data_IF_203556833154
#
_entry.id   IF_203556833154
#
_cell.length_a   1.000
_cell.length_b   1.000
_cell.length_c   1.000
_cell.angle_alpha   90.00
_cell.angle_beta   90.00
_cell.angle_gamma   90.00
#
_symmetry.space_group_name_H-M   'P 1'
#
loop_
_entity.id
_entity.type
_entity.pdbx_description
1 polymer ?
#
# COMPACT_ATOMS: atom_id res chain seq x y z
N UNK A 1 14.48 -28.72 -5.09
CA UNK A 1 13.16 -28.38 -4.48
C UNK A 1 11.85 -28.33 -5.75
N UNK A 2 11.08 -28.56 -5.07
CA UNK A 2 9.79 -28.78 -5.92
C UNK A 2 9.04 -27.55 -6.63
N UNK A 3 9.17 -27.66 -8.14
CA UNK A 3 8.77 -26.24 -8.82
C UNK A 3 7.50 -26.84 -9.13
N UNK A 4 6.53 -25.71 -8.57
CA UNK A 4 5.59 -25.68 -8.57
C UNK A 4 4.85 -25.30 -10.07
N UNK A 5 5.49 -24.89 -11.32
CA UNK A 5 5.31 -24.44 -12.31
C UNK A 5 6.00 -24.79 -13.63
N UNK A 6 6.41 -25.73 -13.33
CA UNK A 6 7.08 -26.78 -14.12
C UNK A 6 6.18 -27.07 -15.32
N UNK A 7 6.46 -27.01 -16.86
CA UNK A 7 5.60 -27.17 -17.59
C UNK A 7 4.54 -25.97 -17.90
N UNK A 8 4.68 -24.85 -17.33
CA UNK A 8 3.83 -23.73 -17.44
C UNK A 8 4.94 -22.69 -18.21
N UNK A 9 3.64 -21.89 -18.61
CA UNK A 9 4.15 -20.81 -19.66
C UNK A 9 3.46 -19.51 -19.54
N UNK A 10 4.73 -18.80 -18.66
CA UNK A 10 3.92 -17.31 -18.48
C UNK A 10 4.27 -16.12 -19.39
N UNK A 11 3.37 -14.93 -20.02
CA UNK A 11 3.35 -13.37 -19.95
C UNK A 11 3.75 -12.99 -19.26
N UNK A 12 4.82 -12.10 -18.59
CA UNK A 12 5.00 -10.89 -17.37
C UNK A 12 4.84 -9.78 -17.97
N UNK A 13 4.21 -8.68 -17.88
CA UNK A 13 3.65 -7.50 -18.56
C UNK A 13 3.66 -6.47 -17.58
N UNK A 14 5.02 -5.62 -17.57
CA UNK A 14 5.06 -4.22 -16.65
C UNK A 14 5.97 -4.61 -15.76
N UNK A 15 7.38 -4.72 -16.39
CA UNK A 15 8.62 -4.86 -15.45
C UNK A 15 8.96 -3.64 -14.38
N UNK A 16 8.24 -3.22 -13.67
CA UNK A 16 8.17 -2.42 -12.41
C UNK A 16 8.31 -3.32 -11.06
N UNK A 17 8.11 -2.64 -10.08
CA UNK A 17 8.01 -3.40 -8.51
C UNK A 17 7.19 -4.07 -8.74
N UNK A 18 6.65 -4.82 -9.19
CA UNK A 18 5.74 -6.14 -9.57
C UNK A 18 6.25 -7.04 -9.90
N UNK A 19 6.46 -6.56 -11.40
CA UNK A 19 6.55 -7.51 -12.49
C UNK A 19 7.54 -7.99 -12.60
N UNK A 20 9.13 -7.84 -12.66
CA UNK A 20 9.82 -8.18 -12.08
C UNK A 20 10.44 -9.27 -11.25
N UNK A 21 10.30 -8.84 -10.02
CA UNK A 21 10.28 -9.53 -8.64
C UNK A 21 9.13 -10.91 -8.76
N UNK A 22 7.97 -10.86 -9.27
CA UNK A 22 7.35 -11.96 -10.21
C UNK A 22 8.09 -12.88 -10.78
N UNK A 23 8.68 -12.22 -12.26
CA UNK A 23 9.30 -12.88 -13.20
C UNK A 23 10.47 -14.08 -12.37
N UNK A 24 11.17 -13.53 -11.46
CA UNK A 24 12.40 -14.01 -10.83
C UNK A 24 12.11 -15.28 -10.30
N UNK A 25 10.97 -15.02 -9.50
CA UNK A 25 10.58 -15.93 -8.90
C UNK A 25 9.64 -17.08 -9.68
N UNK A 26 8.74 -16.30 -10.72
CA UNK A 26 8.30 -17.77 -11.39
C UNK A 26 9.15 -18.38 -12.36
N UNK A 27 10.75 -17.96 -12.52
CA UNK A 27 11.67 -19.12 -13.39
C UNK A 27 12.40 -19.65 -11.95
N UNK A 28 12.39 -19.14 -10.86
CA UNK A 28 12.64 -20.08 -9.50
C UNK A 28 11.51 -21.49 -9.29
N UNK A 29 10.38 -21.15 -10.06
CA UNK A 29 9.16 -22.12 -10.00
C UNK A 29 9.62 -23.10 -11.24
N UNK A 30 10.12 -23.24 -12.03
CA UNK A 30 10.42 -23.77 -13.23
C UNK A 30 9.64 -23.38 -14.40
N UNK A 31 8.90 -22.09 -14.03
CA UNK A 31 7.84 -21.66 -15.64
C UNK A 31 8.86 -21.33 -16.44
N UNK A 32 8.62 -21.54 -17.86
CA UNK A 32 8.29 -20.45 -19.12
C UNK A 32 8.38 -19.51 -19.44
N UNK A 33 8.92 -18.33 -19.98
CA UNK A 33 8.35 -16.63 -19.76
C UNK A 33 8.92 -16.11 -20.57
N UNK A 34 7.90 -15.21 -21.03
CA UNK A 34 8.05 -14.22 -22.33
C UNK A 34 7.71 -12.84 -20.91
N UNK A 35 8.52 -11.56 -21.15
CA UNK A 35 8.65 -10.98 -20.56
C UNK A 35 8.38 -9.49 -21.64
N UNK A 36 7.95 -8.63 -21.44
CA UNK A 36 7.56 -7.59 -21.61
C UNK A 36 7.25 -6.15 -21.00
N UNK A 37 7.99 -4.67 -21.49
CA UNK A 37 7.26 -3.41 -20.71
C UNK A 37 7.30 -2.84 -22.14
N UNK A 38 6.59 -1.41 -22.12
CA UNK A 38 6.58 -0.66 -22.67
C UNK A 38 7.75 -0.09 -23.10
N UNK A 39 8.61 0.48 -21.84
CA UNK A 39 10.11 1.19 -20.81
C UNK A 39 11.24 0.25 -21.85
N UNK A 40 11.82 0.78 -22.96
CA UNK A 40 12.86 0.15 -23.27
C UNK A 40 13.92 -0.50 -22.23
N UNK A 41 14.28 0.47 -21.17
CA UNK A 41 15.09 0.52 -20.24
C UNK A 41 14.90 -0.48 -19.76
N UNK A 42 13.70 -0.71 -18.95
CA UNK A 42 13.24 -1.94 -18.39
C UNK A 42 13.43 -3.31 -19.28
N UNK A 43 12.72 -3.14 -20.33
CA UNK A 43 13.58 -4.84 -21.60
C UNK A 43 14.93 -5.06 -21.40
N UNK A 44 15.37 -4.05 -21.59
CA UNK A 44 16.91 -4.16 -21.88
C UNK A 44 17.18 -4.88 -20.09
N UNK A 45 16.73 -4.13 -18.90
CA UNK A 45 17.39 -4.57 -18.04
C UNK A 45 16.79 -6.17 -17.71
N UNK A 46 15.63 -6.55 -18.27
CA UNK A 46 15.25 -8.00 -17.93
C UNK A 46 16.20 -8.62 -19.10
N UNK A 47 16.41 -8.55 -20.35
CA UNK A 47 17.74 -8.97 -21.38
C UNK A 47 18.80 -9.68 -21.01
N UNK A 48 19.31 -8.45 -20.01
CA UNK A 48 20.68 -8.59 -19.16
C UNK A 48 20.33 -9.61 -18.51
N UNK A 49 19.09 -9.74 -17.57
CA UNK A 49 18.97 -10.82 -16.76
C UNK A 49 18.66 -12.25 -17.41
N UNK A 50 19.22 -12.05 -18.50
CA UNK A 50 18.81 -13.90 -19.56
C UNK A 50 17.42 -13.69 -19.10
N UNK A 51 15.95 -13.31 -19.69
CA UNK A 51 14.76 -13.28 -19.76
C UNK A 51 14.30 -13.28 -21.14
N UNK A 52 13.55 -14.00 -22.15
CA UNK A 52 13.19 -14.06 -22.91
C UNK A 52 12.11 -12.47 -23.47
N UNK A 53 12.49 -11.51 -24.18
CA UNK A 53 11.49 -9.95 -23.89
C UNK A 53 11.17 -10.19 -25.54
N UNK A 54 10.44 -10.39 -25.40
CA UNK A 54 8.85 -9.72 -26.68
C UNK A 54 7.45 -9.63 -26.58
N UNK A 55 7.39 -9.04 -27.14
CA UNK A 55 5.55 -9.16 -26.92
C UNK A 55 4.94 -10.47 -26.96
N UNK A 56 3.96 -10.84 -26.36
CA UNK A 56 3.51 -11.91 -25.88
C UNK A 56 3.52 -12.64 -26.98
N UNK A 57 2.14 -11.48 -27.43
CA UNK A 57 1.52 -12.02 -29.32
C UNK A 57 2.11 -12.50 -30.25
N UNK A 58 3.67 -11.96 -30.50
CA UNK A 58 4.47 -12.51 -31.34
C UNK A 58 5.94 -13.74 -30.59
N UNK A 59 5.55 -14.19 -29.89
CA UNK A 59 6.21 -15.23 -29.04
C UNK A 59 5.71 -16.42 -29.61
N UNK A 60 4.53 -16.42 -29.95
CA UNK A 60 3.81 -17.90 -30.37
C UNK A 60 3.57 -18.62 -29.68
N UNK A 61 2.95 -19.80 -29.57
CA UNK A 61 2.85 -20.75 -28.36
C UNK A 61 1.39 -20.41 -27.41
N UNK A 62 1.40 -21.59 -26.50
CA UNK A 62 0.36 -21.40 -25.39
C UNK A 62 0.64 -21.05 -24.27
N UNK A 63 0.10 -19.69 -23.92
CA UNK A 63 0.54 -19.20 -22.38
C UNK A 63 -0.55 -19.62 -21.23
N UNK A 64 -0.17 -20.22 -20.69
CA UNK A 64 -1.51 -20.61 -19.33
C UNK A 64 -1.71 -19.19 -18.29
N UNK A 65 -1.21 -18.20 -18.48
CA UNK A 65 -1.77 -17.03 -18.16
C UNK A 65 -0.84 -16.00 -19.18
N UNK A 66 -1.77 -14.65 -18.61
CA UNK A 66 -0.47 -13.29 -18.59
C UNK A 66 -0.54 -12.58 -17.26
N UNK A 67 0.24 -12.56 -16.37
CA UNK A 67 1.01 -12.02 -15.40
C UNK A 67 0.73 -10.02 -15.92
N UNK A 68 0.03 -9.27 -15.19
CA UNK A 68 -0.37 -8.16 -15.43
C UNK A 68 0.32 -7.39 -14.27
N UNK A 69 1.16 -6.00 -13.99
CA UNK A 69 1.44 -5.29 -13.10
C UNK A 69 0.01 -4.31 -12.88
N UNK A 70 -0.29 -4.09 -12.03
CA UNK A 70 -1.52 -3.94 -11.10
C UNK A 70 -2.00 -2.02 -11.88
N UNK A 71 -0.88 -1.84 -12.37
CA UNK A 71 -1.24 -0.22 -12.98
C UNK A 71 -1.74 0.05 -14.18
N UNK A 72 -1.39 -1.43 -15.22
CA UNK A 72 -1.41 -1.57 -16.32
C UNK A 72 -3.19 -2.65 -16.50
N UNK A 73 -3.77 -1.19 -17.03
CA UNK A 73 -5.62 -0.90 -17.39
C UNK A 73 -5.66 -2.69 -18.44
N UNK A 74 -6.62 -3.47 -17.91
CA UNK A 74 -6.82 -5.00 -18.95
C UNK A 74 -8.13 -4.61 -19.13
N UNK A 75 -9.21 -3.25 -18.72
CA UNK A 75 -10.30 -3.33 -19.51
C UNK A 75 -10.02 -1.57 -19.41
N UNK A 76 -10.36 -1.07 -18.59
CA UNK A 76 -11.00 0.95 -18.88
C UNK A 76 -9.48 1.68 -18.78
N UNK A 77 -9.47 2.63 -18.40
CA UNK A 77 -10.11 3.13 -19.96
C UNK A 77 -9.87 2.78 -21.01
N UNK A 78 -8.62 1.89 -21.49
CA UNK A 78 -8.89 1.13 -22.69
C UNK A 78 -8.16 0.32 -22.40
N UNK A 79 -8.10 -1.00 -22.66
CA UNK A 79 -7.05 -2.10 -22.27
C UNK A 79 -5.54 -1.85 -22.63
N UNK A 80 -4.56 -2.53 -22.49
CA UNK A 80 -3.33 -2.56 -22.94
C UNK A 80 -3.07 -3.09 -23.58
N UNK A 81 -2.52 -2.86 -25.51
CA UNK A 81 -2.41 -3.71 -26.23
C UNK A 81 -1.59 -5.52 -26.02
N UNK A 82 -1.01 -5.37 -24.81
CA UNK A 82 -1.08 -6.93 -24.59
C UNK A 82 -2.20 -7.01 -23.52
N UNK A 83 -3.17 -7.18 -22.61
CA UNK A 83 -4.10 -7.14 -22.30
C UNK A 83 -5.12 -7.14 -23.19
N UNK A 84 -5.47 -7.58 -24.23
CA UNK A 84 -6.44 -7.04 -25.22
C UNK A 84 -6.03 -8.40 -26.15
N UNK A 85 -4.45 -8.57 -26.60
CA UNK A 85 -3.91 -9.52 -27.07
C UNK A 85 -4.28 -11.04 -26.10
N UNK A 86 -4.31 -10.73 -24.98
CA UNK A 86 -4.47 -11.94 -23.68
C UNK A 86 -6.33 -12.41 -24.17
N UNK A 87 -7.34 -11.47 -23.64
CA UNK A 87 -8.65 -11.50 -24.19
C UNK A 87 -8.88 -11.92 -25.02
N UNK A 88 -8.44 -11.67 -26.80
CA UNK A 88 -9.10 -11.91 -28.01
C UNK A 88 -8.16 -13.45 -28.20
N UNK A 89 -6.95 -14.31 -27.13
CA UNK A 89 -6.26 -15.08 -27.76
C UNK A 89 -6.94 -15.98 -25.95
N UNK A 90 -7.86 -15.68 -25.26
CA UNK A 90 -8.60 -16.74 -24.41
C UNK A 90 -7.16 -16.97 -23.02
N UNK A 91 -6.31 -16.30 -23.32
CA UNK A 91 -5.68 -16.57 -22.09
C UNK A 91 -6.17 -15.86 -20.89
N UNK A 92 -6.19 -16.12 -19.86
CA UNK A 92 -6.56 -15.55 -18.51
C UNK A 92 -5.01 -14.57 -18.07
N UNK A 93 -5.87 -13.51 -17.53
CA UNK A 93 -5.12 -12.40 -17.06
C UNK A 93 -5.10 -12.45 -15.17
N UNK A 94 -4.07 -12.72 -14.50
CA UNK A 94 -4.02 -13.28 -13.37
C UNK A 94 -2.94 -11.70 -12.41
N UNK A 95 -3.21 -11.98 -11.45
CA UNK A 95 -2.43 -11.22 -10.21
C UNK A 95 -1.33 -12.08 -9.83
N UNK A 96 0.25 -11.33 -9.45
CA UNK A 96 0.97 -11.93 -9.12
C UNK A 96 0.71 -13.17 -7.67
N UNK A 97 -0.74 -12.57 -6.88
CA UNK A 97 -0.81 -12.87 -5.61
C UNK A 97 -1.49 -14.15 -5.91
N UNK A 98 -2.92 -14.43 -7.21
CA UNK A 98 -3.27 -15.50 -7.68
C UNK A 98 -1.48 -16.78 -7.44
N UNK A 99 -1.17 -16.18 -8.36
CA UNK A 99 -0.26 -17.17 -8.66
C UNK A 99 1.32 -17.58 -7.02
N UNK A 100 0.80 -16.69 -6.36
CA UNK A 100 1.97 -16.72 -4.93
C UNK A 100 0.59 -18.21 -4.68
N UNK A 101 -0.46 -17.60 -4.39
CA UNK A 101 -1.98 -19.00 -3.75
C UNK A 101 -1.07 -20.01 -4.87
N UNK A 102 -1.71 -19.84 -5.99
CA UNK A 102 -1.47 -21.11 -6.74
C UNK A 102 0.02 -22.39 -6.17
N UNK A 103 1.58 -21.57 -6.05
CA UNK A 103 2.41 -22.14 -5.95
C UNK A 103 2.37 -22.96 -4.47
N UNK A 104 1.59 -22.26 -3.41
CA UNK A 104 1.59 -22.50 -2.27
C UNK A 104 0.93 -23.69 -2.03
N UNK A 105 -0.18 -23.98 -2.60
CA UNK A 105 -1.10 -24.98 -2.49
C UNK A 105 -0.30 -26.47 -3.10
N UNK A 106 0.58 -25.76 -4.51
CA UNK A 106 1.13 -26.89 -5.67
C UNK A 106 2.42 -27.37 -4.41
N UNK A 107 2.45 -26.85 -3.31
CA UNK A 107 4.27 -27.16 -2.67
C UNK A 107 3.14 -27.64 -1.36
N UNK A 108 1.88 -27.84 -1.28
CA UNK A 108 1.22 -28.61 -0.09
C UNK A 108 1.22 -27.52 1.40
N UNK A 109 1.60 -26.39 1.04
CA UNK A 109 1.36 -26.00 2.65
C UNK A 109 -0.18 -25.32 2.61
N UNK A 110 -0.47 -25.42 4.14
CA UNK A 110 -1.77 -24.84 3.96
C UNK A 110 -1.90 -23.49 4.75
N UNK A 111 -0.26 -22.61 4.41
CA UNK A 111 -0.38 -21.39 5.25
C UNK A 111 -1.68 -20.45 5.16
N UNK A 112 -2.05 -19.62 5.78
CA UNK A 112 -3.66 -19.08 5.39
C UNK A 112 -3.60 -17.67 5.10
N UNK A 113 -4.39 -17.40 4.13
CA UNK A 113 -4.36 -16.47 3.46
C UNK A 113 -5.16 -15.02 3.83
N UNK A 114 -4.87 -14.10 4.45
CA UNK A 114 -5.32 -13.07 4.75
C UNK A 114 -5.83 -11.91 3.89
N UNK A 115 -6.51 -11.42 2.96
CA UNK A 115 -6.68 -10.16 2.25
C UNK A 115 -7.24 -8.97 2.88
N UNK A 116 -6.31 -7.61 2.63
CA UNK A 116 -6.93 -6.54 3.35
C UNK A 116 -7.08 -5.60 2.00
N UNK A 117 -8.46 -5.23 1.80
CA UNK A 117 -8.88 -4.18 1.32
C UNK A 117 -9.44 -2.66 1.71
N UNK A 118 -9.84 -1.74 0.55
CA UNK A 118 -10.57 -0.37 0.73
C UNK A 118 -10.07 0.45 0.26
N UNK A 119 -10.87 1.86 0.44
CA UNK A 119 -10.19 3.48 -0.11
C UNK A 119 -8.99 3.47 0.98
N UNK A 120 -9.49 3.67 1.84
CA UNK A 120 -8.23 4.13 3.18
C UNK A 120 -7.74 3.15 3.85
N UNK A 121 -7.04 3.07 5.05
CA UNK A 121 -6.74 2.53 5.78
C UNK A 121 -5.71 1.00 5.46
N UNK A 122 -5.90 0.58 4.23
CA UNK A 122 -5.59 -0.54 3.99
C UNK A 122 -3.66 -1.33 4.61
N UNK A 123 -2.88 -0.32 4.13
CA UNK A 123 -1.23 -0.39 4.64
C UNK A 123 -1.13 -0.44 6.14
N UNK A 124 -1.91 0.60 6.67
CA UNK A 124 -1.90 0.56 8.71
C UNK A 124 -2.36 -0.69 8.74
N UNK A 125 -3.82 -1.84 8.46
CA UNK A 125 -4.45 -2.35 8.97
C UNK A 125 -3.38 -3.66 8.74
N UNK A 126 -2.75 -3.43 7.54
CA UNK A 126 -1.87 -4.57 7.07
C UNK A 126 -0.18 -4.91 8.15
N UNK A 127 0.03 -3.46 8.12
CA UNK A 127 1.22 -3.47 9.01
C UNK A 127 0.78 -3.82 10.29
N UNK A 128 -0.09 -3.42 10.74
CA UNK A 128 -0.26 -3.70 11.91
C UNK A 128 -0.79 -5.72 12.68
N UNK A 129 -1.48 -5.92 11.43
CA UNK A 129 -1.83 -7.11 11.27
C UNK A 129 -0.39 -8.35 11.35
N UNK A 130 0.42 -8.01 10.57
CA UNK A 130 1.95 -8.27 10.52
C UNK A 130 2.33 -8.25 11.56
N UNK A 131 2.83 -7.28 12.05
CA UNK A 131 3.45 -6.59 14.06
C UNK A 131 2.37 -7.57 15.10
N UNK A 132 1.25 -7.68 14.59
CA UNK A 132 0.38 -8.77 15.88
C UNK A 132 0.89 -9.97 15.60
N UNK A 133 0.89 -10.80 15.06
CA UNK A 133 1.33 -12.05 14.68
C UNK A 133 2.50 -12.36 14.72
N UNK A 134 3.93 -11.23 14.30
CA UNK A 134 4.77 -11.65 14.82
C UNK A 134 4.99 -11.38 16.18
N UNK A 135 4.65 -10.23 16.93
CA UNK A 135 4.63 -10.82 18.89
C UNK A 135 3.84 -12.12 19.33
N UNK A 136 2.95 -12.31 18.62
CA UNK A 136 1.95 -13.64 18.79
C UNK A 136 3.37 -14.80 18.73
N UNK A 137 4.20 -14.30 17.65
CA UNK A 137 5.01 -15.83 17.11
C UNK A 137 4.47 -16.93 15.93
N UNK A 138 3.83 -16.03 15.28
CA UNK A 138 2.94 -16.67 14.12
C UNK A 138 3.90 -16.34 12.67
N UNK A 139 4.13 -17.48 12.35
CA UNK A 139 4.78 -17.15 11.07
C UNK A 139 4.30 -16.38 9.95
N UNK A 140 4.78 -15.21 9.46
CA UNK A 140 3.96 -14.92 8.62
C UNK A 140 4.71 -13.97 7.79
N UNK A 141 4.23 -13.20 6.54
CA UNK A 141 4.96 -12.86 5.31
C UNK A 141 3.41 -11.37 5.15
N UNK A 142 3.87 -10.51 5.51
CA UNK A 142 3.54 -8.96 3.92
C UNK A 142 3.49 -8.28 3.18
N UNK A 143 2.76 -8.26 1.97
CA UNK A 143 2.84 -8.04 0.73
C UNK A 143 1.97 -7.49 -0.21
N UNK A 144 2.23 -7.59 -0.96
CA UNK A 144 1.42 -7.54 -2.32
C UNK A 144 1.29 -6.14 -3.04
N UNK A 145 0.13 -5.07 -2.70
CA UNK A 145 -0.01 -3.65 -3.17
C UNK A 145 0.92 -3.08 -2.23
N UNK A 146 1.41 -3.10 -0.74
CA UNK A 146 2.53 -2.82 0.01
C UNK A 146 3.51 -3.47 0.11
N UNK A 147 4.82 -3.05 0.28
CA UNK A 147 5.82 -3.90 0.20
C UNK A 147 6.18 -4.74 -0.93
N UNK A 148 6.90 -5.87 -0.74
CA UNK A 148 7.37 -6.76 -1.87
C UNK A 148 6.12 -7.16 -2.51
N UNK A 149 6.61 -7.59 -4.01
CA UNK A 149 5.22 -8.43 -4.68
C UNK A 149 5.00 -9.82 -3.92
N UNK A 150 3.63 -9.33 -4.13
CA UNK A 150 3.17 -11.22 -3.68
C UNK A 150 3.93 -12.40 -3.89
N UNK A 151 4.02 -12.68 -5.16
CA UNK A 151 4.90 -13.63 -5.49
C UNK A 151 6.46 -13.45 -4.69
N UNK A 152 6.77 -12.90 -4.70
CA UNK A 152 8.33 -12.64 -4.09
C UNK A 152 8.43 -12.91 -2.71
N UNK A 153 6.96 -13.62 -2.12
CA UNK A 153 7.06 -13.81 -0.50
C UNK A 153 7.82 -15.09 -0.81
N UNK A 154 8.36 -15.71 0.74
CA UNK A 154 8.25 -16.80 1.21
C UNK A 154 7.30 -17.71 1.03
N UNK A 155 7.77 -19.04 0.78
CA UNK A 155 6.67 -20.07 0.94
C UNK A 155 6.62 -20.56 2.67
N UNK A 156 5.82 -20.36 3.17
CA UNK A 156 5.30 -20.27 4.88
C UNK A 156 4.74 -21.79 5.31
N UNK A 157 5.34 -22.55 6.34
CA UNK A 157 4.72 -23.77 6.66
C UNK A 157 3.41 -23.42 7.24
N UNK A 158 2.65 -25.00 7.15
CA UNK A 158 1.51 -24.64 8.04
C UNK A 158 0.96 -23.67 8.73
N UNK A 159 1.23 -23.74 9.91
CA UNK A 159 0.98 -22.25 10.42
C UNK A 159 1.09 -21.10 10.64
N UNK A 160 1.52 -20.86 9.58
CA UNK A 160 1.78 -19.44 8.84
C UNK A 160 0.34 -18.65 7.87
N UNK A 161 0.53 -17.26 7.79
CA UNK A 161 -0.33 -16.49 7.51
C UNK A 161 0.52 -15.19 6.50
N UNK A 162 -0.20 -15.55 4.64
CA UNK A 162 -0.11 -14.44 4.29
C UNK A 162 -1.15 -13.54 4.89
N UNK A 163 -0.24 -12.03 4.85
CA UNK A 163 -1.20 -10.64 4.58
C UNK A 163 -1.56 -9.61 3.28
N UNK A 164 -2.07 -9.92 2.57
CA UNK A 164 -1.83 -9.56 1.63
C UNK A 164 -2.83 -7.99 1.22
N UNK A 165 -2.38 -7.47 1.06
CA UNK A 165 -2.68 -5.80 0.51
C UNK A 165 -3.20 -5.83 -1.04
N UNK A 166 -4.63 -5.46 -0.70
CA UNK A 166 -5.12 -5.57 -1.93
C UNK A 166 -5.68 -4.67 -2.83
N UNK A 167 -5.34 -4.22 -3.90
CA UNK A 167 -5.97 -3.29 -4.60
C UNK A 167 -6.79 -3.44 -5.30
N UNK A 168 -8.43 -2.77 -5.76
CA UNK A 168 -9.32 -3.13 -6.54
C UNK A 168 -8.62 -3.76 -8.07
N UNK A 169 -7.68 -3.32 -8.64
CA UNK A 169 -7.13 -4.01 -9.65
C UNK A 169 -6.99 -5.13 -9.47
N UNK A 170 -5.68 -5.75 -8.39
CA UNK A 170 -5.44 -7.12 -8.01
C UNK A 170 -6.49 -7.75 -7.97
N UNK A 171 -7.68 -7.35 -7.26
CA UNK A 171 -8.84 -8.20 -6.85
C UNK A 171 -9.50 -9.12 -7.83
N UNK A 172 -9.82 -8.01 -9.18
CA UNK A 172 -10.58 -8.02 -10.48
C UNK A 172 -9.69 -9.50 -11.34
N UNK A 173 -8.68 -9.80 -10.78
CA UNK A 173 -7.70 -10.67 -11.53
C UNK A 173 -7.46 -12.07 -10.70
N UNK A 174 -8.15 -12.15 -9.96
CA UNK A 174 -7.83 -13.43 -9.20
C UNK A 174 -9.13 -14.46 -9.74
N UNK A 175 -8.74 -16.00 -9.75
CA UNK A 175 -9.25 -16.66 -10.05
C UNK A 175 -9.71 -17.84 -8.96
N UNK A 176 -8.88 -18.42 -8.23
CA UNK A 176 -8.67 -19.87 -7.57
C UNK A 176 -8.31 -18.96 -5.82
N UNK A 177 -7.54 -17.85 -5.93
CA UNK A 177 -7.09 -17.18 -4.54
C UNK A 177 -8.64 -17.26 -3.62
N UNK A 178 -8.52 -18.19 -2.58
CA UNK A 178 -9.33 -18.07 -1.44
C UNK A 178 -8.72 -17.33 -0.30
N UNK A 179 -9.52 -16.45 0.34
CA UNK A 179 -8.73 -16.07 1.80
C UNK A 179 -9.43 -16.27 2.57
N UNK A 180 -9.24 -17.27 3.74
CA UNK A 180 -9.26 -17.20 4.92
C UNK A 180 -10.22 -16.46 5.74
N UNK A 181 -9.45 -15.25 5.70
CA UNK A 181 -9.86 -13.67 6.17
C UNK A 181 -10.10 -12.42 5.34
N UNK A 182 -11.15 -12.12 4.84
CA UNK A 182 -11.02 -11.22 4.12
C UNK A 182 -11.52 -10.10 4.68
N UNK A 183 -10.24 -8.62 4.70
CA UNK A 183 -11.30 -7.36 5.26
C UNK A 183 -11.76 -6.45 3.92
N UNK A 184 -12.76 -5.75 4.26
CA UNK A 184 -12.73 -4.63 3.71
C UNK A 184 -13.87 -3.49 5.06
N UNK A 185 -12.28 -2.54 4.84
CA UNK A 185 -12.50 -1.28 5.64
C UNK A 185 -13.54 -0.11 5.49
N UNK A 186 -13.49 0.40 4.16
CA UNK A 186 -13.97 1.35 3.96
C UNK A 186 -14.32 1.42 2.23
N UNK A 187 -15.27 1.75 1.59
CA UNK A 187 -15.69 2.44 0.20
C UNK A 187 -15.86 3.99 0.11
N UNK A 188 -15.41 4.86 -0.65
CA UNK A 188 -15.25 6.16 -0.78
C UNK A 188 -15.17 6.32 -2.00
N UNK A 189 -15.54 7.28 -3.40
CA UNK A 189 -14.84 7.21 -4.85
C UNK A 189 -13.30 7.35 -4.69
N UNK A 190 -13.51 6.47 -5.57
CA UNK A 190 -11.44 6.08 -5.98
C UNK A 190 -11.60 5.28 -7.73
N UNK A 191 -10.41 5.51 -8.06
CA UNK A 191 -10.32 4.95 -9.20
C UNK A 191 -11.65 4.83 -10.05
N UNK A 192 -12.22 5.72 -10.65
CA UNK A 192 -13.63 5.38 -10.93
C UNK A 192 -13.22 5.36 -12.70
N UNK A 193 -12.34 6.00 -13.40
CA UNK A 193 -11.40 6.11 -14.93
C UNK A 193 -11.38 4.40 -15.00
N UNK A 194 -11.20 4.00 -14.06
CA UNK A 194 -10.88 2.53 -14.54
C UNK A 194 -12.04 1.03 -13.48
N UNK A 195 -12.77 1.74 -13.32
CA UNK A 195 -13.89 0.67 -13.10
C UNK A 195 -15.15 1.53 -13.53
N UNK A 196 -15.48 2.57 -14.21
CA UNK A 196 -16.49 3.31 -14.65
C UNK A 196 -17.41 4.18 -13.91
N UNK A 197 -17.68 3.34 -12.65
CA UNK A 197 -18.90 3.63 -11.75
C UNK A 197 -18.20 3.27 -10.30
N UNK A 198 -18.73 3.74 -9.65
CA UNK A 198 -19.11 3.09 -7.95
C UNK A 198 -19.56 1.84 -7.84
N UNK A 199 -20.75 1.36 -8.28
CA UNK A 199 -21.13 0.15 -8.84
C UNK A 199 -19.47 -0.56 -8.93
N UNK A 200 -18.94 -0.30 -9.95
CA UNK A 200 -18.08 -1.33 -10.94
C UNK A 200 -16.99 -1.41 -9.59
N UNK A 201 -16.26 -0.17 -9.17
CA UNK A 201 -15.79 -0.31 -7.88
C UNK A 201 -15.59 -0.79 -7.00
N UNK A 202 -17.38 -1.01 -6.24
CA UNK A 202 -17.39 -2.14 -4.94
C UNK A 202 -17.37 -3.47 -5.79
N UNK A 203 -17.98 -3.78 -6.67
CA UNK A 203 -17.96 -5.24 -7.61
C UNK A 203 -16.22 -5.25 -7.36
N UNK A 204 -15.04 -4.80 -8.18
CA UNK A 204 -14.04 -5.06 -8.01
C UNK A 204 -13.69 -5.68 -6.47
N UNK A 205 -13.94 -4.77 -5.51
CA UNK A 205 -13.39 -5.27 -3.80
C UNK A 205 -13.95 -6.72 -3.61
N UNK A 206 -15.49 -6.38 -3.66
CA UNK A 206 -16.28 -7.66 -3.73
C UNK A 206 -15.59 -9.11 -3.71
N UNK A 207 -14.53 -9.22 -4.94
CA UNK A 207 -14.13 -10.07 -5.42
C UNK A 207 -13.14 -10.79 -3.65
N UNK A 208 -12.99 -9.87 -3.07
CA UNK A 208 -12.19 -10.29 -1.86
C UNK A 208 -12.73 -11.40 -0.71
N UNK A 209 -14.29 -11.50 -0.98
CA UNK A 209 -15.35 -12.21 -0.46
C UNK A 209 -16.24 -13.26 -1.37
N UNK A 210 -15.35 -13.49 -2.38
CA UNK A 210 -16.09 -14.43 -3.67
C UNK A 210 -15.87 -15.51 -3.61
N UNK A 211 -15.03 -16.05 -2.69
CA UNK A 211 -14.55 -17.52 -2.96
C UNK A 211 -14.26 -18.13 -1.24
N UNK A 212 -14.69 -17.33 -0.49
CA UNK A 212 -15.04 -17.94 1.00
C UNK A 212 -16.02 -19.03 0.83
N UNK A 213 -15.72 -19.69 2.47
CA UNK A 213 -16.44 -20.74 2.87
C UNK A 213 -16.57 -20.53 4.38
N UNK A 214 -18.03 -21.39 4.77
CA UNK A 214 -18.20 -21.37 6.12
C UNK A 214 -17.31 -21.99 7.34
N UNK A 215 -15.67 -21.77 6.35
CA UNK A 215 -14.42 -21.77 7.17
C UNK A 215 -14.26 -20.37 7.45
N UNK A 216 -14.22 -19.69 6.96
CA UNK A 216 -13.55 -18.06 6.67
C UNK A 216 -14.66 -17.31 7.03
N UNK A 217 -13.78 -16.18 7.49
CA UNK A 217 -13.83 -15.13 8.21
C UNK A 217 -14.29 -13.47 7.44
N UNK A 218 -15.32 -12.62 7.27
CA UNK A 218 -15.57 -11.70 6.50
C UNK A 218 -15.68 -10.59 7.39
N UNK A 219 -14.60 -9.64 6.89
CA UNK A 219 -14.96 -8.69 8.20
C UNK A 219 -15.00 -7.38 7.36
N UNK A 220 -16.15 -6.30 7.64
CA UNK A 220 -16.41 -5.15 7.15
C UNK A 220 -16.37 -4.16 8.10
N UNK A 221 -16.23 -3.19 7.92
CA UNK A 221 -16.02 -1.22 7.69
C UNK A 221 -17.76 -1.56 7.49
N UNK A 222 -18.52 -0.82 8.63
CA UNK A 222 -19.82 -0.41 8.46
C UNK A 222 -20.23 1.28 8.48
N UNK A 223 -18.80 1.94 7.98
CA UNK A 223 -19.36 3.51 8.55
C UNK A 223 -19.39 4.49 7.69
N UNK A 224 -19.42 3.92 6.51
CA UNK A 224 -19.86 4.26 5.24
C UNK A 224 -21.07 3.51 4.65
N UNK A 225 -21.77 4.08 3.67
CA UNK A 225 -23.32 3.43 3.30
C UNK A 225 -23.04 2.29 1.92
N UNK A 226 -21.90 2.67 1.08
CA UNK A 226 -21.67 1.44 0.05
C UNK A 226 -21.25 0.33 0.86
N UNK A 227 -20.46 0.19 2.10
CA UNK A 227 -19.93 -0.77 2.94
C UNK A 227 -21.14 -1.17 3.57
N UNK A 228 -22.07 -0.41 4.20
CA UNK A 228 -23.10 -0.82 5.17
C UNK A 228 -23.74 -2.10 4.11
N UNK A 229 -24.33 -1.40 3.10
CA UNK A 229 -25.05 -2.68 2.04
C UNK A 229 -24.35 -3.39 1.35
N UNK A 230 -23.26 -3.73 1.05
CA UNK A 230 -22.38 -4.89 0.98
C UNK A 230 -22.21 -5.90 2.36
N UNK A 231 -22.56 -5.47 3.41
CA UNK A 231 -22.60 -6.00 4.92
C UNK A 231 -23.50 -6.79 4.48
N UNK A 232 -24.99 -5.71 4.21
CA UNK A 232 -26.60 -6.44 3.90
C UNK A 232 -26.57 -8.06 3.17
N UNK A 233 -25.34 -7.56 1.80
CA UNK A 233 -24.78 -9.19 1.25
C UNK A 233 -24.25 -9.69 1.65
N UNK A 234 -23.31 -10.05 2.65
CA UNK A 234 -22.19 -10.62 3.11
C UNK A 234 -23.10 -11.44 4.27
N UNK A 235 -24.37 -11.05 4.49
CA UNK A 235 -25.05 -11.54 6.04
C UNK A 235 -25.66 -13.07 5.11
N UNK A 236 -26.07 -12.79 3.75
CA UNK A 236 -26.43 -14.01 2.85
C UNK A 236 -25.28 -15.17 2.46
N UNK A 237 -24.43 -14.46 2.68
CA UNK A 237 -23.02 -15.47 2.52
C UNK A 237 -22.74 -16.62 3.44
N UNK A 238 -21.96 -17.77 3.08
CA UNK A 238 -21.76 -18.41 4.31
C UNK A 238 -20.67 -18.25 4.97
N UNK A 239 -19.49 -17.41 4.78
CA UNK A 239 -18.50 -16.63 5.55
C UNK A 239 -19.29 -16.01 6.64
N UNK A 240 -18.23 -16.74 8.15
CA UNK A 240 -18.55 -15.94 9.15
C UNK A 240 -18.28 -14.38 9.17
N UNK A 241 -19.76 -13.35 9.09
CA UNK A 241 -19.62 -12.14 9.02
C UNK A 241 -18.97 -11.00 10.51
N UNK A 242 -18.30 -10.22 10.40
CA UNK A 242 -18.05 -9.54 11.45
C UNK A 242 -18.06 -7.89 10.66
N UNK A 243 -18.84 -6.99 11.22
CA UNK A 243 -19.33 -6.04 11.30
C UNK A 243 -18.38 -4.98 12.13
N UNK A 244 -17.65 -3.80 11.91
CA UNK A 244 -16.48 -2.89 12.28
C UNK A 244 -16.70 -2.01 12.57
N UNK A 245 -17.01 -1.23 13.50
CA UNK A 245 -16.77 0.38 13.41
C UNK A 245 -16.02 0.92 14.51
N UNK A 246 -15.25 2.07 13.95
CA UNK A 246 -14.81 2.96 15.20
C UNK A 246 -15.35 2.65 16.29
N UNK A 247 -16.32 3.54 16.56
CA UNK A 247 -17.58 3.37 17.62
C UNK A 247 -17.48 2.34 18.40
N UNK A 248 -17.33 1.04 18.43
CA UNK A 248 -17.28 -0.12 19.16
C UNK A 248 -16.31 -0.97 19.69
N UNK A 249 -15.02 0.32 19.04
CA UNK A 249 -13.85 -0.48 19.42
C UNK A 249 -12.63 1.27 20.51
N UNK A 250 -12.46 0.80 21.29
CA UNK A 250 -11.38 1.95 22.33
C UNK A 250 -9.43 0.88 21.56
N UNK A 251 -9.37 1.68 21.10
CA UNK A 251 -7.92 1.44 20.60
C UNK A 251 -6.97 1.93 22.10
N UNK A 252 -6.09 0.99 22.39
CA UNK A 252 -5.37 0.76 23.27
C UNK A 252 -4.31 2.19 23.01
N UNK A 253 -3.63 3.11 24.10
CA UNK A 253 -2.97 3.64 24.08
C UNK A 253 -1.64 3.57 23.25
N UNK A 254 -1.83 4.13 21.88
CA UNK A 254 -0.55 4.11 20.72
C UNK A 254 -0.44 5.07 20.36
N UNK A 255 0.56 5.69 20.21
CA UNK A 255 0.58 6.79 19.22
C UNK A 255 0.90 6.67 18.19
N UNK A 256 1.38 6.15 16.98
CA UNK A 256 1.13 5.65 15.45
C UNK A 256 -0.35 5.50 15.36
N UNK A 257 -1.24 4.80 16.17
CA UNK A 257 -2.34 4.53 16.22
C UNK A 257 -3.62 5.98 16.36
N UNK A 258 -3.23 7.17 16.49
CA UNK A 258 -3.83 8.18 16.45
C UNK A 258 -5.11 8.39 15.97
N UNK A 259 -5.99 8.37 16.21
CA UNK A 259 -7.38 9.11 15.48
C UNK A 259 -8.17 8.17 15.27
N UNK A 260 -9.84 8.36 15.06
CA UNK A 260 -10.99 7.29 15.03
C UNK A 260 -10.69 6.59 13.95
N UNK A 261 -10.03 7.03 12.63
CA UNK A 261 -9.64 6.53 11.38
C UNK A 261 -8.75 4.59 12.16
N UNK A 262 -7.95 5.47 12.86
CA UNK A 262 -6.94 4.33 12.97
C UNK A 262 -7.53 3.44 14.19
N UNK A 263 -8.62 3.73 14.87
CA UNK A 263 -9.12 2.83 15.52
C UNK A 263 -10.24 1.80 15.15
N UNK A 264 -10.83 1.76 13.77
CA UNK A 264 -11.14 1.01 12.67
C UNK A 264 -10.32 0.40 12.08
N UNK A 265 -9.21 0.54 11.65
CA UNK A 265 -7.92 0.00 11.43
C UNK A 265 -7.31 -1.12 12.43
N UNK A 266 -7.19 -0.29 13.97
CA UNK A 266 -6.99 -1.46 14.85
C UNK A 266 -7.96 -2.53 14.71
N UNK A 267 -9.13 -2.16 15.25
CA UNK A 267 -10.28 -3.15 15.41
C UNK A 267 -10.19 -4.37 14.43
N UNK A 268 -10.02 -3.48 12.48
CA UNK A 268 -9.85 -5.01 11.87
C UNK A 268 -8.72 -5.66 11.61
N UNK A 269 -7.88 -5.70 12.13
CA UNK A 269 -6.15 -6.08 12.74
C UNK A 269 -6.30 -7.06 13.46
N UNK A 270 -7.63 -6.59 14.97
CA UNK A 270 -7.75 -7.27 15.63
C UNK A 270 -8.69 -8.50 15.84
N UNK A 271 -9.60 -8.07 14.66
CA UNK A 271 -10.57 -9.50 14.43
C UNK A 271 -9.64 -10.36 13.38
N UNK A 272 -9.21 -10.13 12.38
CA UNK A 272 -8.46 -10.30 11.79
C UNK A 272 -7.72 -11.49 12.75
N UNK A 273 -6.63 -11.13 13.73
CA UNK A 273 -6.19 -11.74 14.51
C UNK A 273 -6.47 -13.12 15.31
N UNK A 274 -7.99 -12.78 15.32
CA UNK A 274 -8.43 -13.50 16.37
C UNK A 274 -9.33 -14.67 15.50
N UNK A 275 -9.11 -14.56 14.33
CA UNK A 275 -10.22 -15.09 13.29
C UNK A 275 -8.72 -16.15 13.03
N UNK A 276 -7.54 -15.33 13.06
CA UNK A 276 -6.21 -16.79 12.81
C UNK A 276 -6.03 -17.36 14.40
N UNK A 277 -6.75 -17.39 15.49
CA UNK A 277 -6.48 -17.90 16.60
C UNK A 277 -5.60 -16.74 17.47
N UNK A 278 -5.15 -15.82 17.58
CA UNK A 278 -4.00 -15.26 17.86
C UNK A 278 -4.63 -15.02 19.70
N UNK A 279 -4.46 -14.92 21.04
CA UNK A 279 -5.03 -14.67 22.11
C UNK A 279 -5.24 -13.47 22.09
N UNK A 280 -5.96 -12.66 22.73
CA UNK A 280 -6.08 -11.73 23.20
C UNK A 280 -5.41 -10.28 23.66
N UNK A 281 -4.38 -11.15 25.02
CA UNK A 281 -3.37 -10.92 25.13
C UNK A 281 -1.93 -10.86 24.13
N UNK A 282 -1.63 -11.00 23.18
CA UNK A 282 -0.83 -10.80 21.98
C UNK A 282 -1.16 -10.07 21.44
N UNK A 283 -2.47 -9.78 20.67
CA UNK A 283 -3.45 -8.94 20.18
C UNK A 283 -3.21 -7.71 20.27
N UNK A 284 -3.01 -7.12 22.26
CA UNK A 284 -2.83 -6.07 22.59
C UNK A 284 -1.59 -5.56 23.27
N UNK A 285 -0.71 -6.49 23.24
CA UNK A 285 0.84 -6.35 22.98
C UNK A 285 0.79 -5.65 21.67
N UNK A 286 0.71 -6.63 20.46
CA UNK A 286 0.80 -6.23 19.65
C UNK A 286 0.62 -4.76 19.30
N UNK A 287 -0.69 -4.10 19.14
CA UNK A 287 -1.45 -3.13 19.07
C UNK A 287 -0.12 -1.64 20.18
N UNK A 288 0.08 -2.09 21.38
CA UNK A 288 0.86 -1.07 22.32
C UNK A 288 2.13 -1.22 21.73
N UNK A 289 2.68 -1.98 21.10
CA UNK A 289 4.05 -1.91 20.31
C UNK A 289 4.19 -2.03 19.09
N UNK A 290 3.10 -1.88 17.96
CA UNK A 290 3.19 -0.92 16.72
C UNK A 290 4.01 0.26 16.51
N UNK A 291 4.64 0.01 15.98
CA UNK A 291 5.87 1.82 15.58
C UNK A 291 5.09 2.27 14.59
N UNK A 292 3.92 1.61 14.20
CA UNK A 292 3.28 2.75 12.86
C UNK A 292 4.27 1.99 11.43
N UNK A 293 3.40 2.95 10.55
CA UNK A 293 4.27 2.58 9.03
C UNK A 293 5.18 3.83 8.75
N UNK A 294 6.54 3.34 8.51
CA UNK A 294 7.27 3.63 8.00
C UNK A 294 7.12 4.95 7.00
N UNK A 295 7.28 6.15 7.08
CA UNK A 295 7.19 6.91 6.15
C UNK A 295 6.09 7.70 6.15
N UNK A 296 5.06 7.28 7.17
CA UNK A 296 3.20 7.78 7.44
C UNK A 296 3.70 8.05 8.90
N UNK A 297 3.37 9.68 8.62
CA UNK A 297 2.97 10.27 10.22
C UNK A 297 4.29 9.76 11.07
N UNK A 298 4.79 8.95 10.70
CA UNK A 298 6.03 8.15 11.68
C UNK A 298 7.43 8.97 12.51
N UNK A 299 7.16 9.41 14.10
CA UNK A 299 7.86 9.63 14.49
C UNK A 299 9.67 9.32 14.31
N UNK A 300 10.53 9.69 13.64
CA UNK A 300 11.75 9.34 13.84
C UNK A 300 12.42 9.56 14.57
N UNK A 301 12.52 10.42 14.99
CA UNK A 301 13.48 11.28 16.40
C UNK A 301 13.08 12.27 17.32
N UNK A 302 13.30 12.19 18.32
CA UNK A 302 13.12 13.43 19.53
C UNK A 302 14.88 14.08 19.77
N UNK A 303 15.04 15.20 19.62
CA UNK A 303 15.81 16.24 19.97
C UNK A 303 15.55 17.31 20.41
N UNK A 304 16.27 17.37 21.49
CA UNK A 304 16.04 18.67 22.71
C UNK A 304 14.74 18.77 22.61
N UNK A 305 13.66 17.88 22.78
CA UNK A 305 12.41 18.28 22.97
C UNK A 305 11.33 18.44 21.66
N UNK A 306 12.26 18.64 20.43
CA UNK A 306 11.65 18.44 19.34
C UNK A 306 11.30 17.41 18.59
N UNK A 307 10.17 16.63 18.20
CA UNK A 307 9.57 15.62 17.25
C UNK A 307 10.21 15.60 15.84
N UNK A 308 10.26 14.73 15.29
CA UNK A 308 10.28 14.98 14.16
C UNK A 308 9.90 13.75 13.53
N UNK A 309 8.58 14.19 12.42
CA UNK A 309 7.56 13.52 12.07
C UNK A 309 7.64 13.18 10.34
N UNK A 310 8.15 11.98 10.27
CA UNK A 310 8.73 11.39 8.89
C UNK A 310 7.15 11.03 7.78
N UNK A 311 6.46 11.99 7.21
CA UNK A 311 5.40 11.53 6.25
C UNK A 311 5.61 11.52 4.53
N UNK A 312 6.95 11.00 4.37
CA UNK A 312 7.56 10.86 3.17
C UNK A 312 6.36 10.42 2.07
N UNK A 313 5.33 9.52 2.50
CA UNK A 313 4.52 9.00 1.99
C UNK A 313 3.55 9.96 0.96
N UNK A 314 3.24 10.73 1.95
CA UNK A 314 2.06 12.10 1.28
C UNK A 314 2.68 12.61 -0.10
N UNK A 315 2.39 12.17 -0.89
CA UNK A 315 3.03 12.39 -2.06
C UNK A 315 1.92 13.19 -3.42
N UNK A 316 1.28 13.92 -1.85
CA UNK A 316 0.00 14.81 -2.94
C UNK A 316 -0.86 15.55 -1.97
N UNK A 317 -1.85 16.49 -1.95
CA UNK A 317 -2.19 17.46 -0.97
C UNK A 317 -3.29 16.92 0.03
N UNK A 318 -3.84 15.54 -0.58
CA UNK A 318 -5.27 15.32 -0.12
C UNK A 318 -4.48 14.01 1.30
N UNK A 319 -3.13 13.06 0.63
CA UNK A 319 -2.61 12.32 2.01
C UNK A 319 -1.74 13.62 3.54
N UNK A 320 -1.26 14.68 2.53
CA UNK A 320 -0.77 15.28 3.66
C UNK A 320 -1.91 15.77 4.57
N UNK A 321 -2.89 16.59 3.68
CA UNK A 321 -4.15 16.84 5.38
C UNK A 321 -3.90 16.38 5.94
N UNK A 322 -3.67 14.75 5.95
CA UNK A 322 -4.02 13.68 7.48
C UNK A 322 -3.27 13.89 8.55
N UNK A 323 -1.69 14.27 8.09
CA UNK A 323 -0.57 14.37 8.91
C UNK A 323 -0.77 15.53 9.59
N UNK A 324 -1.17 16.75 8.82
CA UNK A 324 -1.37 17.92 9.10
C UNK A 324 -2.33 17.91 10.06
N UNK A 325 -3.89 17.25 9.85
CA UNK A 325 -4.71 17.30 10.73
C UNK A 325 -4.63 16.65 12.85
N UNK A 326 -3.48 15.76 12.28
CA UNK A 326 -2.87 15.69 13.89
C UNK A 326 -2.35 16.23 14.88
N UNK A 327 -1.70 17.61 14.41
CA UNK A 327 -1.10 18.57 14.71
C UNK A 327 -1.68 20.00 15.20
N UNK A 328 -1.57 20.58 16.38
CA UNK A 328 -2.20 21.70 16.53
C UNK A 328 -1.36 22.89 15.75
N UNK A 329 0.24 22.68 15.90
CA UNK A 329 1.51 23.43 15.32
C UNK A 329 2.55 22.95 15.15
N UNK A 330 3.00 23.37 14.09
CA UNK A 330 4.45 22.36 13.30
C UNK A 330 4.75 23.47 12.53
N UNK A 331 6.23 23.20 11.90
CA UNK A 331 6.81 23.77 11.53
C UNK A 331 7.18 22.74 10.26
N UNK A 332 7.10 22.67 9.36
CA UNK A 332 6.72 22.02 7.53
C UNK A 332 7.93 22.05 6.71
N UNK A 333 8.15 20.79 6.39
CA UNK A 333 8.77 20.82 5.12
C UNK A 333 8.09 20.04 4.46
N UNK A 334 7.79 20.93 3.20
CA UNK A 334 7.32 20.20 1.97
C UNK A 334 8.05 20.74 0.66
N UNK A 335 7.10 19.82 -0.52
CA UNK A 335 7.97 20.19 -1.57
C UNK A 335 8.64 18.92 -2.32
N UNK A 336 8.95 19.26 -4.10
CA UNK A 336 9.63 17.98 -4.79
C UNK A 336 8.76 18.32 -6.42
N UNK A 337 7.57 17.18 -6.36
CA UNK A 337 7.31 17.30 -8.00
C UNK A 337 6.14 17.38 -7.61
N UNK A 338 5.05 18.44 -7.36
CA UNK A 338 3.62 19.15 -7.52
C UNK A 338 2.54 18.22 -8.35
N UNK A 339 1.61 17.64 -7.80
CA UNK A 339 0.77 17.10 -8.93
C UNK A 339 -0.43 18.63 -9.12
N UNK A 340 -1.31 18.28 -9.98
CA UNK A 340 -2.61 19.32 -10.17
C UNK A 340 -3.32 19.80 -9.19
N UNK A 341 -3.22 21.22 -8.91
CA UNK A 341 -3.61 21.74 -7.81
C UNK A 341 -2.88 22.27 -6.58
N UNK A 342 -1.39 21.58 -6.67
CA UNK A 342 -0.25 21.99 -5.60
C UNK A 342 -0.75 22.00 -4.15
N UNK A 343 -1.06 22.81 -3.44
CA UNK A 343 -1.39 22.95 -2.35
C UNK A 343 -2.24 23.23 -1.95
N UNK A 344 -3.43 23.86 -2.47
CA UNK A 344 -4.57 24.50 -1.88
C UNK A 344 -5.88 23.71 -1.20
N UNK A 345 -5.86 22.57 -1.38
CA UNK A 345 -6.43 21.68 -0.92
C UNK A 345 -6.05 21.55 0.62
N UNK A 346 -4.72 22.65 1.29
CA UNK A 346 -4.45 22.74 2.28
C UNK A 346 -4.23 23.75 2.78
N UNK A 347 -5.57 24.52 2.42
CA UNK A 347 -5.35 25.62 2.97
C UNK A 347 -6.15 25.78 4.52
N UNK A 348 -6.83 24.69 4.89
CA UNK A 348 -7.54 24.92 6.10
C UNK A 348 -6.45 24.79 7.54
N UNK A 349 -5.46 24.38 6.78
CA UNK A 349 -4.15 23.70 7.85
C UNK A 349 -3.06 24.89 7.79
N UNK A 350 -3.20 25.93 7.02
CA UNK A 350 -2.31 27.01 7.03
C UNK A 350 -1.87 27.45 8.10
N UNK A 351 -3.03 28.02 9.03
CA UNK A 351 -3.03 28.49 10.58
C UNK A 351 -2.23 27.80 11.19
N UNK A 352 -2.14 26.75 11.67
CA UNK A 352 -1.37 25.99 12.15
C UNK A 352 0.47 25.52 12.01
N UNK A 353 0.33 26.14 10.71
CA UNK A 353 2.02 26.17 10.25
C UNK A 353 2.17 27.31 10.77
N UNK A 354 4.02 27.07 11.48
CA UNK A 354 4.56 28.19 12.37
C UNK A 354 5.39 28.60 11.20
N UNK A 355 5.87 27.86 10.58
CA UNK A 355 7.21 28.16 9.40
C UNK A 355 7.44 27.14 8.86
N UNK A 356 6.94 27.29 6.97
CA UNK A 356 7.54 26.41 6.12
C UNK A 356 8.67 26.07 5.42
N UNK A 357 9.68 25.04 5.71
CA UNK A 357 10.75 24.79 4.25
C UNK A 357 10.83 24.37 3.24
N UNK A 358 10.87 24.95 2.55
CA UNK A 358 10.60 24.27 1.08
C UNK A 358 11.50 24.12 0.08
N UNK A 359 11.57 22.35 -0.17
CA UNK A 359 12.40 21.92 -0.82
C UNK A 359 11.91 21.58 -2.57
N UNK A 360 12.87 20.79 -3.54
CA UNK A 360 13.03 20.55 -4.75
C UNK A 360 12.26 21.25 -5.63
N UNK A 361 11.66 21.13 -6.84
CA UNK A 361 11.55 21.55 -7.93
C UNK A 361 10.20 22.81 -7.94
N UNK A 362 9.26 22.29 -7.59
CA UNK A 362 7.91 23.18 -7.40
C UNK A 362 7.84 23.95 -5.77
N UNK A 363 8.93 23.72 -4.86
CA UNK A 363 8.87 24.78 -3.82
C UNK A 363 9.10 26.16 -3.84
N UNK A 364 9.44 26.82 -5.02
CA UNK A 364 8.87 28.34 -5.12
C UNK A 364 7.74 28.35 -5.48
N UNK A 365 6.87 27.76 -5.86
CA UNK A 365 5.85 28.00 -6.62
C UNK A 365 4.63 27.55 -5.26
N UNK A 366 4.99 26.97 -4.30
CA UNK A 366 4.41 26.63 -2.56
C UNK A 366 5.32 27.44 -1.75
N UNK A 367 6.01 28.46 -1.90
CA UNK A 367 6.46 29.34 -1.54
C UNK A 367 5.50 30.94 -1.66
N UNK A 368 5.56 31.02 -2.39
CA UNK A 368 4.56 31.83 -3.30
C UNK A 368 3.39 31.90 -2.67
N UNK A 369 2.57 30.98 -3.01
CA UNK A 369 1.19 30.14 -2.25
C UNK A 369 1.38 30.67 -0.99
N UNK A 370 2.19 29.98 -0.21
CA UNK A 370 2.16 30.27 1.33
C UNK A 370 2.28 31.91 1.40
N UNK A 371 3.19 32.53 1.37
CA UNK A 371 3.18 34.25 1.27
C UNK A 371 1.82 34.89 1.08
N UNK A 372 1.18 34.43 -0.08
CA UNK A 372 0.13 35.27 -0.14
C UNK A 372 -1.20 34.48 0.53
N UNK A 373 -1.06 33.70 1.47
CA UNK A 373 -1.73 33.53 2.26
C UNK A 373 -1.05 33.79 3.85
N UNK A 374 -0.01 34.44 3.85
CA UNK A 374 0.12 34.65 5.18
C UNK A 374 1.41 34.04 5.99
N UNK A 375 1.80 33.20 5.78
CA UNK A 375 2.34 31.74 6.03
C UNK A 375 3.61 32.44 6.36
N UNK A 376 4.76 31.92 7.12
CA UNK A 376 6.10 32.63 7.39
C UNK A 376 6.58 31.08 6.54
N UNK A 377 7.89 31.14 5.37
CA UNK A 377 8.14 30.27 4.91
C UNK A 377 9.37 30.96 3.97
N UNK A 378 10.50 30.03 3.57
CA UNK A 378 11.67 30.01 2.93
C UNK A 378 11.81 28.72 1.92
N UNK A 379 12.32 28.70 0.86
CA UNK A 379 12.74 28.29 0.14
C UNK A 379 14.12 27.82 0.27
N UNK A 380 14.75 26.61 0.92
CA UNK A 380 16.01 25.90 1.09
C UNK A 380 16.42 25.04 0.08
N UNK A 381 15.98 24.33 -0.95
CA UNK A 381 15.99 23.34 -1.77
C UNK A 381 16.28 22.26 -1.86
N UNK A 382 17.29 21.67 -0.59
CA UNK A 382 17.11 20.55 -0.23
C UNK A 382 16.81 20.03 1.24
N UNK A 383 16.95 18.90 1.27
CA UNK A 383 16.21 18.22 2.65
C UNK A 383 17.76 18.68 3.70
N UNK A 384 18.56 18.66 3.02
CA UNK A 384 20.42 18.85 4.05
C UNK A 384 19.56 20.02 4.91
N UNK A 385 19.61 21.18 4.33
CA UNK A 385 19.28 22.63 4.57
C UNK A 385 17.76 22.78 5.06
N UNK A 386 17.04 22.01 4.74
CA UNK A 386 15.75 21.89 5.30
C UNK A 386 15.81 21.20 6.71
N UNK A 387 16.20 20.39 6.64
CA UNK A 387 16.04 19.58 8.20
C UNK A 387 16.81 20.38 9.86
N UNK A 388 18.24 21.34 9.27
CA UNK A 388 18.34 22.06 10.64
C UNK A 388 17.79 22.88 10.78
N UNK A 389 17.18 23.73 9.35
CA UNK A 389 16.78 24.89 9.59
C UNK A 389 15.30 24.87 10.38
N UNK A 390 14.43 23.59 10.04
CA UNK A 390 13.56 23.55 10.52
C UNK A 390 13.60 22.81 12.54
N UNK A 391 14.59 22.55 12.91
CA UNK A 391 15.29 22.12 13.90
C UNK A 391 15.08 23.49 14.86
N UNK A 392 15.65 24.51 14.24
CA UNK A 392 16.01 25.33 14.65
C UNK A 392 14.45 26.18 15.28
N UNK A 393 13.24 26.34 14.00
CA UNK A 393 12.25 27.09 14.63
C UNK A 393 11.95 26.26 15.20
N UNK A 394 11.14 24.92 15.06
CA UNK A 394 10.61 24.30 16.01
C UNK A 394 11.33 24.54 17.88
N UNK A 395 12.87 24.25 17.76
CA UNK A 395 12.86 24.29 19.02
C UNK A 395 12.37 25.86 20.10
N UNK A 396 12.54 26.55 19.15
CA UNK A 396 12.07 28.26 19.85
C UNK A 396 10.38 28.48 19.62
N UNK A 397 9.47 27.26 19.21
CA UNK A 397 8.36 27.45 18.96
C UNK A 397 7.36 26.07 19.06
N UNK A 398 6.54 25.47 18.50
CA UNK A 398 5.88 24.72 18.52
C UNK A 398 6.24 23.07 18.82
N UNK A 399 7.99 22.90 18.29
CA UNK A 399 8.67 21.19 18.82
C UNK A 399 7.79 20.43 18.06
N UNK A 400 7.68 20.69 16.90
CA UNK A 400 6.97 19.35 16.12
C UNK A 400 7.92 19.81 14.22
N UNK A 401 8.43 18.82 14.19
CA UNK A 401 9.45 19.04 12.49
C UNK A 401 8.01 17.98 11.51
N UNK A 402 7.18 18.31 11.08
CA UNK A 402 6.87 17.52 10.08
C UNK A 402 6.61 17.63 8.88
N UNK A 403 7.55 16.61 8.50
CA UNK A 403 7.76 16.31 7.22
C UNK A 403 6.68 15.54 6.32
N UNK A 404 5.95 16.26 5.23
CA UNK A 404 4.79 15.92 4.76
C UNK A 404 5.09 16.71 3.62
N UNK A 405 5.74 15.72 2.61
CA UNK A 405 5.65 17.19 1.16
C UNK A 405 4.99 17.29 0.51
N UNK A 406 3.99 16.76 0.28
CA UNK A 406 2.60 16.75 -0.33
C UNK A 406 2.74 17.03 -1.86
N UNK A 407 3.89 15.84 -2.22
CA UNK A 407 4.80 15.95 -3.72
C UNK A 407 5.26 14.62 -3.72
N UNK A 408 5.20 13.96 -5.08
CA UNK A 408 6.20 12.88 -5.84
C UNK A 408 7.85 13.58 -5.45
N UNK A 409 8.54 12.76 -5.30
CA UNK A 409 10.30 12.60 -4.82
C UNK A 409 10.98 12.68 -5.96
N UNK A 410 10.44 12.72 -7.07
CA UNK A 410 11.19 12.40 -8.30
C UNK A 410 12.40 13.44 -9.06
N UNK A 411 12.32 14.40 -8.52
CA UNK A 411 13.31 15.39 -8.64
C UNK A 411 14.41 15.18 -7.83
N UNK A 412 14.76 14.72 -6.55
CA UNK A 412 15.79 14.87 -6.08
C UNK A 412 15.85 13.33 -5.22
N UNK A 413 15.02 12.10 -5.21
CA UNK A 413 15.06 10.82 -5.06
C UNK A 413 14.51 9.90 -5.93
N UNK A 414 15.04 8.42 -5.87
CA UNK A 414 13.84 7.27 -6.84
C UNK A 414 12.79 7.24 -6.01
N UNK A 415 12.46 7.41 -5.16
CA UNK A 415 11.05 6.91 -4.41
C UNK A 415 11.00 7.84 -3.40
N UNK A 416 9.88 7.83 -2.67
CA UNK A 416 9.59 8.36 -1.62
C UNK A 416 10.09 7.75 -0.10
N UNK A 417 10.43 6.08 -0.19
CA UNK A 417 11.22 5.51 0.53
C UNK A 417 12.32 5.92 1.12
N UNK A 418 13.13 6.60 -0.35
CA UNK A 418 14.71 6.89 0.33
C UNK A 418 14.76 7.94 0.24
N UNK A 419 13.93 9.31 0.03
CA UNK A 419 13.32 10.47 0.80
C UNK A 419 13.30 10.09 2.18
N UNK A 420 12.10 9.66 2.24
CA UNK A 420 11.86 9.67 3.84
C UNK A 420 12.99 8.71 4.74
N UNK A 421 13.70 7.81 4.35
CA UNK A 421 15.03 7.53 4.76
C UNK A 421 16.22 8.36 5.08
N UNK A 422 16.38 9.00 4.26
CA UNK A 422 17.11 10.46 3.95
C UNK A 422 16.94 11.68 5.38
N UNK A 423 15.72 11.83 5.20
CA UNK A 423 14.98 12.44 6.35
C UNK A 423 15.21 12.14 7.66
N UNK A 424 14.73 10.90 8.03
CA UNK A 424 14.96 9.82 9.18
C UNK A 424 16.76 10.08 9.81
N UNK A 425 17.54 9.78 8.69
CA UNK A 425 18.77 9.79 9.26
C UNK A 425 19.50 11.37 9.64
N UNK A 426 19.12 12.60 9.24
CA UNK A 426 19.16 14.20 8.90
C UNK A 426 18.28 14.61 10.61
N UNK A 427 17.66 13.38 10.73
CA UNK A 427 16.62 14.28 11.89
C UNK A 427 17.25 13.48 13.30
N UNK A 428 18.14 12.59 13.00
CA UNK A 428 18.65 11.89 14.35
C UNK A 428 20.15 12.00 14.10
N UNK A 429 20.55 13.71 13.39
CA UNK A 429 21.96 13.91 13.14
C UNK A 429 22.41 13.48 12.66
N UNK A 430 22.65 12.60 11.63
CA UNK A 430 23.15 11.59 11.00
C UNK A 430 23.72 13.00 9.71
N UNK A 431 25.20 12.28 9.11
CA UNK A 431 25.37 13.71 7.67
C UNK A 431 24.66 13.13 6.40
#
# INVERSE_FOLDING_TARGET
MMQPFVGKRFAVVGLGRAGMPAARRLREFGADLVLWDDSGASREAAANEGFEVLRPGEAGGHFDALVLSPGIPHRLPAPHPQAAWAQQAGVPILADAELLYQAVRALGSKARFVGITGTNGKSTTTALLAHILTVAGVPNAAGANLGPAALSLPILPDAGAYILEMSSYMLERLVSLRFDVGVMLNLSPDHLDRHGDMAGYEAAKREIFARQDADCTAIIGIEDDPSRQMAFWLAGQPAKLVAISSEYYETPPNRALAGRHNAQNAFAASEAAKALGVSEGAILEGIKTFPGLAHRAQEVAVREGVRFINDSKATNADAASRAMGVFERFVWIAGGVAKAGGIDELAPFFSRIEKALLIGRDGEAFAKRLSEAGVANEYVGTLEKAVPAAFTAAKGGCGVVLFSPATASFDQFPDFEARGEFFACLAKGGE
#
